data_IF_315940018734
#
_entry.id   IF_315940018734
#
_cell.length_a   1.000
_cell.length_b   1.000
_cell.length_c   1.000
_cell.angle_alpha   90.00
_cell.angle_beta   90.00
_cell.angle_gamma   90.00
#
_symmetry.space_group_name_H-M   'P 1'
#
loop_
_entity.id
_entity.type
_entity.pdbx_description
1 polymer ?
#
# COMPACT_ATOMS: atom_id res chain seq x y z
N UNK A 1 -22.79 10.73 18.60
CA UNK A 1 -22.05 10.57 18.13
C UNK A 1 -20.53 10.68 18.23
N UNK A 2 -19.77 11.73 18.74
CA UNK A 2 -18.45 12.56 19.19
C UNK A 2 -18.30 11.26 20.18
N UNK A 3 -19.02 11.03 21.46
CA UNK A 3 -18.20 10.42 22.32
C UNK A 3 -17.99 9.10 22.10
N UNK A 4 -18.16 8.73 21.07
CA UNK A 4 -17.46 7.39 19.73
C UNK A 4 -15.66 7.63 19.99
N UNK A 5 -15.99 9.18 19.57
CA UNK A 5 -14.38 9.01 18.67
C UNK A 5 -13.47 9.12 19.89
N UNK A 6 -13.89 9.94 21.41
CA UNK A 6 -12.90 10.55 22.35
C UNK A 6 -12.48 9.55 23.13
N UNK A 7 -12.88 8.12 23.01
CA UNK A 7 -12.27 6.93 23.24
C UNK A 7 -11.42 6.13 22.42
N UNK A 8 -11.12 6.17 21.31
CA UNK A 8 -10.31 5.76 20.72
C UNK A 8 -8.82 6.58 20.40
N UNK A 9 -7.94 6.21 21.62
CA UNK A 9 -6.58 6.33 21.34
C UNK A 9 -5.46 5.67 20.70
N UNK A 10 -5.76 6.46 19.64
CA UNK A 10 -4.69 6.39 18.50
C UNK A 10 -2.99 6.28 18.97
N UNK A 11 -2.44 5.20 18.86
CA UNK A 11 -1.16 4.28 18.92
C UNK A 11 -0.45 4.45 18.04
N UNK A 12 0.97 4.37 18.13
CA UNK A 12 2.22 4.63 16.88
C UNK A 12 3.55 4.69 17.42
N UNK A 13 3.34 3.88 18.49
CA UNK A 13 4.56 3.33 19.20
C UNK A 13 5.48 2.44 18.07
N UNK A 14 5.27 1.83 16.80
CA UNK A 14 6.17 1.04 16.51
C UNK A 14 6.63 1.74 15.44
N UNK A 15 5.62 3.18 14.76
CA UNK A 15 6.16 3.92 13.98
C UNK A 15 7.46 5.19 14.77
N UNK A 16 7.34 4.99 15.79
CA UNK A 16 8.23 5.83 16.48
C UNK A 16 9.73 5.29 17.21
N UNK A 17 9.51 3.98 16.63
CA UNK A 17 10.78 3.29 17.52
C UNK A 17 11.99 3.67 16.64
N UNK A 18 13.41 4.06 17.39
CA UNK A 18 14.36 3.88 16.36
C UNK A 18 15.30 3.66 14.98
N UNK A 19 14.63 2.51 14.93
CA UNK A 19 15.25 1.57 13.86
C UNK A 19 14.29 1.99 12.39
N UNK A 20 12.83 2.15 12.48
CA UNK A 20 11.98 2.55 11.87
C UNK A 20 11.61 4.42 12.06
N UNK A 21 11.65 5.28 12.26
CA UNK A 21 12.07 6.34 12.17
C UNK A 21 12.55 7.29 10.62
N UNK A 22 13.32 6.32 10.24
CA UNK A 22 14.43 6.85 9.42
C UNK A 22 12.74 5.85 7.51
N UNK A 23 12.04 5.45 7.98
CA UNK A 23 11.02 4.72 7.48
C UNK A 23 10.28 5.15 7.15
N UNK A 24 10.03 6.25 7.12
CA UNK A 24 9.01 7.29 7.31
C UNK A 24 8.72 8.60 6.66
N UNK A 25 8.22 8.89 5.60
CA UNK A 25 8.57 9.95 4.67
C UNK A 25 8.39 11.16 5.24
N UNK A 26 7.32 11.60 6.37
CA UNK A 26 7.07 12.28 6.92
C UNK A 26 7.05 12.14 8.42
N UNK A 27 7.68 13.06 9.68
CA UNK A 27 7.66 12.06 10.84
C UNK A 27 6.37 12.60 11.34
N UNK A 28 5.89 13.79 11.13
CA UNK A 28 4.26 13.62 11.76
C UNK A 28 2.94 12.61 11.04
N UNK A 29 3.43 12.12 9.60
CA UNK A 29 2.04 11.15 9.42
C UNK A 29 2.82 9.69 9.63
N UNK A 30 1.91 9.51 10.75
CA UNK A 30 2.52 7.83 11.51
C UNK A 30 1.44 6.78 10.85
N UNK A 31 1.44 5.65 10.84
CA UNK A 31 0.52 4.80 10.61
C UNK A 31 0.27 4.50 12.17
N UNK A 32 -1.34 4.36 12.45
CA UNK A 32 -1.71 3.73 13.42
C UNK A 32 -1.54 2.29 13.69
N UNK A 33 -0.77 1.85 15.06
CA UNK A 33 -0.54 0.29 15.41
C UNK A 33 -1.08 -0.62 15.21
N UNK A 34 -2.89 0.12 15.28
CA UNK A 34 -3.83 -0.43 14.96
C UNK A 34 -4.13 -1.31 13.79
N UNK A 35 -3.99 -0.76 13.13
CA UNK A 35 -4.21 -0.94 11.06
C UNK A 35 -3.19 -0.93 10.28
N UNK A 36 -2.26 -0.71 11.05
CA UNK A 36 -0.81 -1.36 10.20
C UNK A 36 -0.78 -2.77 10.20
N UNK A 37 -0.46 -3.03 8.81
CA UNK A 37 0.08 -4.49 8.79
C UNK A 37 1.21 -4.59 8.95
N UNK A 38 1.36 -6.00 9.09
CA UNK A 38 2.69 -6.81 9.83
C UNK A 38 3.26 -7.10 8.62
N UNK A 39 4.38 -7.08 8.10
CA UNK A 39 4.97 -7.81 6.96
C UNK A 39 5.64 -9.22 7.52
N UNK A 40 5.68 -10.23 6.98
CA UNK A 40 6.29 -11.87 7.87
C UNK A 40 8.00 -11.93 7.36
N UNK A 41 8.94 -11.96 8.46
CA UNK A 41 10.06 -12.37 8.37
C UNK A 41 10.92 -11.90 7.59
N UNK A 42 11.68 -10.07 7.53
CA UNK A 42 12.22 -9.44 7.45
C UNK A 42 12.54 -8.62 8.54
N UNK A 43 14.36 -8.05 8.27
CA UNK A 43 15.04 -7.16 9.30
C UNK A 43 14.34 -5.94 8.98
N UNK A 44 13.16 -5.84 10.00
CA UNK A 44 12.23 -4.37 9.44
C UNK A 44 11.17 -4.90 8.64
N UNK A 45 9.94 -5.22 8.99
CA UNK A 45 8.22 -6.04 9.33
C UNK A 45 7.93 -4.40 8.85
N UNK A 46 8.35 -3.31 9.28
CA UNK A 46 7.46 -1.74 9.35
C UNK A 46 7.52 -1.31 8.26
N UNK A 47 6.38 -1.31 7.81
CA UNK A 47 6.34 -0.26 6.54
C UNK A 47 5.09 1.11 7.42
N UNK A 48 5.56 2.08 6.54
CA UNK A 48 3.75 3.03 6.57
C UNK A 48 3.12 3.04 6.10
N UNK A 49 1.96 2.19 6.36
CA UNK A 49 0.95 1.80 5.36
C UNK A 49 -0.65 1.27 6.54
N UNK A 50 -1.21 1.42 6.10
CA UNK A 50 -2.70 1.02 7.12
C UNK A 50 -3.77 0.27 6.14
N UNK A 51 -4.43 -0.36 6.86
CA UNK A 51 -5.73 -0.93 6.39
C UNK A 51 -6.71 -0.26 6.41
N UNK A 52 -7.34 -0.10 5.18
CA UNK A 52 -8.90 1.09 5.01
C UNK A 52 -9.64 0.18 4.65
N UNK A 53 -11.22 0.34 5.66
CA UNK A 53 -12.31 -0.14 5.16
C UNK A 53 -13.07 0.36 3.90
N UNK A 54 -13.87 -0.44 2.64
CA UNK A 54 -14.51 0.07 2.06
C UNK A 54 -15.78 0.09 2.66
N UNK A 55 -16.55 0.43 1.91
CA UNK A 55 -18.08 0.64 2.32
C UNK A 55 -18.69 -1.03 2.54
N UNK A 56 -18.40 -1.92 2.40
CA UNK A 56 -19.13 -3.09 2.15
C UNK A 56 -17.89 -4.55 2.91
N UNK A 57 -16.66 -4.33 2.91
CA UNK A 57 -15.76 -4.89 3.58
C UNK A 57 -14.50 -4.00 4.01
N UNK A 58 -14.10 -4.77 5.18
CA UNK A 58 -13.26 -4.51 5.89
C UNK A 58 -11.77 -4.93 5.71
N UNK A 59 -10.69 -3.81 5.92
CA UNK A 59 -9.47 -3.92 5.08
C UNK A 59 -9.41 -4.37 3.63
N UNK A 60 -10.35 -4.12 2.82
CA UNK A 60 -10.24 -4.03 1.22
C UNK A 60 -9.07 -2.71 1.03
N UNK A 61 -8.53 -1.86 1.54
CA UNK A 61 -7.85 -0.93 0.51
C UNK A 61 -6.94 -0.95 1.83
N UNK A 62 -5.48 -0.76 1.11
CA UNK A 62 -4.18 -0.15 1.75
C UNK A 62 -3.56 1.10 1.74
N UNK A 63 -3.64 2.07 2.17
CA UNK A 63 -3.19 3.28 1.95
C UNK A 63 -1.84 3.27 2.71
N UNK A 64 -1.12 3.77 1.83
CA UNK A 64 0.58 3.58 1.84
C UNK A 64 1.12 5.21 1.59
N UNK A 65 1.85 5.39 1.86
CA UNK A 65 3.64 6.16 1.64
C UNK A 65 4.21 6.03 -0.10
N UNK A 66 4.20 7.05 -0.76
CA UNK A 66 5.37 6.24 -1.72
C UNK A 66 6.66 5.72 -0.77
N UNK A 67 6.95 4.39 -1.67
CA UNK A 67 8.21 4.18 -1.31
C UNK A 67 9.24 4.52 -1.18
N UNK A 68 10.07 4.81 -0.02
CA UNK A 68 11.38 5.58 -0.11
C UNK A 68 12.58 4.17 -0.30
N UNK A 69 13.68 4.53 -0.75
CA UNK A 69 15.03 3.86 -1.23
C UNK A 69 14.92 2.66 -0.65
N UNK A 70 14.80 3.02 0.97
CA UNK A 70 15.17 2.25 1.93
C UNK A 70 13.69 0.89 2.21
N UNK A 71 12.29 1.66 1.83
CA UNK A 71 11.51 0.85 2.11
C UNK A 71 10.81 0.05 0.96
N UNK A 72 11.96 0.30 -0.24
CA UNK A 72 11.29 -0.42 -1.78
C UNK A 72 10.59 -1.90 -1.65
N UNK A 73 11.73 -2.68 -1.04
CA UNK A 73 11.75 -4.40 -0.58
C UNK A 73 10.40 -4.45 0.59
N UNK A 74 10.16 -3.49 1.45
CA UNK A 74 9.05 -3.58 2.31
C UNK A 74 7.53 -3.95 1.31
N UNK A 75 7.78 -2.25 0.78
CA UNK A 75 6.97 -2.01 -0.30
C UNK A 75 6.19 -3.59 -1.66
N UNK A 76 6.84 -3.86 -1.77
CA UNK A 76 6.83 -5.40 -3.10
C UNK A 76 6.56 -6.46 -1.98
N UNK A 77 6.69 -6.84 -0.55
CA UNK A 77 6.65 -7.74 -0.07
C UNK A 77 5.27 -6.97 0.46
N UNK A 78 5.00 -6.31 1.21
CA UNK A 78 3.54 -5.87 1.17
C UNK A 78 2.15 -6.05 -0.21
N UNK A 79 3.05 -5.92 -1.01
CA UNK A 79 1.89 -5.52 -2.31
C UNK A 79 1.61 -7.60 -2.13
N UNK A 80 2.92 -8.42 -2.08
CA UNK A 80 2.92 -9.99 -2.45
C UNK A 80 1.82 -10.55 -1.28
N UNK A 81 2.25 -10.33 0.12
CA UNK A 81 1.60 -10.66 1.58
C UNK A 81 0.48 -10.77 1.30
N UNK A 82 -0.41 -9.31 1.04
CA UNK A 82 -1.74 -8.90 0.98
C UNK A 82 -2.36 -8.96 -0.79
N UNK A 83 -1.81 -9.78 -1.51
CA UNK A 83 -2.22 -9.81 -2.64
C UNK A 83 -2.56 -8.69 -3.06
N UNK A 84 -2.25 -8.00 -3.32
CA UNK A 84 -2.35 -6.71 -4.23
C UNK A 84 -2.32 -7.07 -5.46
N UNK A 85 -3.52 -6.48 -6.29
CA UNK A 85 -4.31 -6.73 -7.39
C UNK A 85 -3.44 -5.13 -8.24
N UNK A 86 -4.20 -4.23 -7.62
CA UNK A 86 -3.90 -2.96 -8.48
C UNK A 86 -3.27 -2.09 -7.69
N UNK A 87 -2.46 -1.16 -7.67
CA UNK A 87 -2.11 0.06 -7.71
C UNK A 87 -2.35 1.26 -8.26
N UNK A 88 -2.71 1.98 -7.15
CA UNK A 88 -3.05 3.74 -7.37
C UNK A 88 -2.13 4.46 -6.84
N UNK A 89 -1.39 5.53 -7.89
CA UNK A 89 -0.65 6.38 -7.05
C UNK A 89 -1.52 7.95 -7.40
N UNK A 90 -1.17 8.56 -6.51
CA UNK A 90 -2.06 9.86 -6.85
C UNK A 90 -1.33 11.20 -6.81
N UNK A 91 -0.27 11.16 -6.51
CA UNK A 91 1.36 12.38 -7.04
C UNK A 91 1.42 12.25 -7.95
N UNK A 92 1.95 12.67 -8.78
CA UNK A 92 2.59 13.21 -10.02
C UNK A 92 4.30 13.03 -9.73
N UNK A 93 4.81 12.16 -9.11
CA UNK A 93 5.81 11.26 -8.76
C UNK A 93 6.54 10.43 -9.44
N UNK A 94 7.87 10.30 -10.48
CA UNK A 94 8.39 9.23 -10.85
C UNK A 94 8.58 8.56 -9.80
N UNK A 95 8.34 7.41 -9.80
CA UNK A 95 8.81 5.81 -9.39
C UNK A 95 10.03 5.19 -10.28
N UNK A 96 11.15 5.25 -10.05
CA UNK A 96 11.66 4.66 -11.46
C UNK A 96 11.40 3.26 -10.74
N UNK A 97 10.90 2.50 -9.99
CA UNK A 97 10.99 1.29 -9.88
C UNK A 97 9.76 0.33 -10.38
N UNK A 98 8.46 1.26 -10.65
CA UNK A 98 7.71 0.08 -11.71
C UNK A 98 8.48 0.72 -12.94
N UNK A 99 8.21 -1.23 -13.95
CA UNK A 99 9.18 -1.22 -15.24
C UNK A 99 8.27 -0.39 -16.23
N UNK A 100 8.64 1.25 -16.23
CA UNK A 100 7.74 2.25 -17.27
C UNK A 100 7.87 1.41 -18.70
N UNK A 101 6.75 0.68 -18.72
CA UNK A 101 6.26 0.01 -20.13
C UNK A 101 5.63 1.73 -20.91
N UNK A 102 6.94 1.74 -21.55
CA UNK A 102 6.31 3.15 -22.82
C UNK A 102 5.50 4.07 -22.86
N UNK A 103 6.51 4.92 -23.63
CA UNK A 103 6.14 6.51 -23.06
C UNK A 103 4.67 7.07 -23.85
N UNK A 104 3.78 5.44 -24.29
CA UNK A 104 2.33 5.38 -24.79
C UNK A 104 1.44 5.95 -23.59
N UNK A 105 1.63 5.35 -22.20
CA UNK A 105 0.80 5.42 -21.40
C UNK A 105 1.10 6.89 -20.53
N UNK A 106 1.21 7.93 -20.72
CA UNK A 106 1.67 9.28 -20.29
C UNK A 106 0.29 9.43 -20.29
N UNK A 107 -1.39 9.43 -20.63
CA UNK A 107 -2.29 9.95 -20.03
C UNK A 107 -3.13 8.20 -19.86
N UNK A 108 -3.87 8.60 -18.79
CA UNK A 108 -5.19 7.72 -18.45
C UNK A 108 -4.46 6.55 -17.02
N UNK A 109 -5.12 6.89 -16.12
CA UNK A 109 -5.59 6.35 -14.71
C UNK A 109 -5.54 4.41 -15.04
N UNK A 110 -4.62 4.07 -14.44
CA UNK A 110 -4.91 2.23 -14.82
C UNK A 110 -6.25 2.00 -13.81
N UNK A 111 -7.32 1.33 -14.57
CA UNK A 111 -7.77 0.26 -13.98
C UNK A 111 -7.70 -0.70 -15.42
N UNK A 112 -6.95 -1.94 -14.71
CA UNK A 112 -6.25 -2.95 -15.57
C UNK A 112 -7.98 -3.70 -15.30
N UNK A 113 -8.85 -3.37 -16.79
CA UNK A 113 -9.86 -3.94 -16.87
C UNK A 113 -9.28 -5.19 -17.53
N UNK A 114 -10.45 -6.38 -16.61
CA UNK A 114 -9.88 -7.83 -17.64
C UNK A 114 -10.73 -8.06 -19.20
N UNK A 115 -9.50 -8.12 -20.10
CA UNK A 115 -10.46 -8.06 -21.49
C UNK A 115 -9.43 -9.40 -22.28
N UNK A 116 -7.71 -9.29 -21.34
CA UNK A 116 -6.60 -10.62 -21.79
C UNK A 116 -7.22 -11.83 -21.15
N UNK A 117 -8.34 -12.04 -20.15
CA UNK A 117 -8.45 -13.30 -19.59
C UNK A 117 -9.53 -13.96 -19.94
N UNK A 118 -10.23 -13.14 -21.34
CA UNK A 118 -11.42 -13.73 -21.82
C UNK A 118 -10.85 -14.60 -23.02
N UNK A 119 -10.06 -14.20 -23.50
CA UNK A 119 -9.70 -15.30 -24.90
C UNK A 119 -8.44 -16.58 -24.74
N UNK A 120 -8.49 -16.73 -23.15
CA UNK A 120 -7.84 -18.20 -23.05
C UNK A 120 -9.04 -19.34 -22.82
N UNK A 121 -9.98 -19.05 -22.75
CA UNK A 121 -11.39 -20.54 -22.92
C UNK A 121 -12.01 -20.61 -23.97
N UNK A 122 -11.85 -20.02 -25.25
CA UNK A 122 -12.36 -19.89 -25.68
C UNK A 122 -11.07 -21.15 -27.03
N UNK A 123 -10.34 -21.66 -27.21
CA UNK A 123 -9.57 -22.35 -28.01
C UNK A 123 -8.85 -23.62 -26.56
N UNK A 124 -10.26 -24.73 -26.68
CA UNK A 124 -9.72 -25.91 -26.09
C UNK A 124 -10.90 -26.74 -26.13
N UNK A 125 -10.99 -26.99 -27.53
CA UNK A 125 -11.99 -28.29 -27.90
C UNK A 125 -11.07 -28.79 -29.12
#
# INVERSE_FOLDING_TARGET
>A
MESRLQNMQFKYTIAQEEDNLGKNRFPDILPCDKYMPFLTNGRGSYINAVFVDSYTSKHQFIATQLPLSNTLSNFWQLIIEQDVKVIVQLEHAEMPFFPMTDLATLSTSFILWSEELLKRKSTSE
#
